data_IF_464139641701
#
_entry.id   IF_464139641701
#
_cell.length_a   1.000
_cell.length_b   1.000
_cell.length_c   1.000
_cell.angle_alpha   90.00
_cell.angle_beta   90.00
_cell.angle_gamma   90.00
#
_symmetry.space_group_name_H-M   'P 1'
#
loop_
_entity.id
_entity.type
_entity.pdbx_description
1 polymer ?
#
# COMPACT_ATOMS: atom_id res chain seq x y z
N UNK A 1 -13.54 21.64 -43.10
CA UNK A 1 -13.73 21.93 -41.34
C UNK A 1 -14.63 20.61 -40.83
N UNK A 2 -13.80 19.42 -40.25
CA UNK A 2 -14.60 18.50 -39.67
C UNK A 2 -14.98 18.61 -38.10
N UNK A 3 -15.57 18.78 -37.49
CA UNK A 3 -15.58 18.57 -36.28
C UNK A 3 -15.55 17.93 -35.68
N UNK A 4 -14.43 17.44 -35.09
CA UNK A 4 -14.47 16.01 -33.98
C UNK A 4 -15.46 16.04 -33.15
N UNK A 5 -16.74 15.48 -32.93
CA UNK A 5 -17.35 15.01 -31.93
C UNK A 5 -16.54 14.26 -30.75
N UNK A 6 -16.50 15.35 -29.95
CA UNK A 6 -15.87 15.21 -28.60
C UNK A 6 -16.78 13.96 -27.62
N UNK A 7 -15.84 13.03 -27.40
CA UNK A 7 -16.79 12.25 -26.58
C UNK A 7 -17.69 12.55 -25.06
N UNK A 8 -18.38 12.40 -25.34
CA UNK A 8 -19.25 12.58 -23.42
C UNK A 8 -18.27 11.84 -22.31
N UNK A 9 -17.29 10.99 -22.76
CA UNK A 9 -16.38 10.48 -22.19
C UNK A 9 -15.05 10.62 -21.90
N UNK A 10 -14.69 11.49 -20.98
CA UNK A 10 -13.07 11.71 -21.01
C UNK A 10 -12.21 10.57 -21.09
N UNK A 11 -10.79 11.07 -20.99
CA UNK A 11 -9.55 9.95 -20.80
C UNK A 11 -10.25 9.05 -19.49
N UNK A 12 -10.60 8.15 -19.64
CA UNK A 12 -10.27 6.72 -17.79
C UNK A 12 -9.29 7.22 -17.38
N UNK A 13 -9.37 6.96 -16.00
CA UNK A 13 -8.53 7.22 -14.82
C UNK A 13 -7.42 5.73 -15.23
N UNK A 14 -6.51 5.80 -15.16
CA UNK A 14 -4.82 5.17 -15.14
C UNK A 14 -5.35 4.45 -13.74
N UNK A 15 -5.62 2.60 -13.72
CA UNK A 15 -5.25 2.49 -12.83
C UNK A 15 -4.23 1.70 -13.01
N UNK A 16 -2.83 2.11 -12.03
CA UNK A 16 -1.74 1.44 -12.35
C UNK A 16 -2.01 0.33 -10.91
N UNK A 17 -1.66 -0.56 -11.21
CA UNK A 17 -1.44 -2.00 -10.18
C UNK A 17 0.10 -2.29 -10.13
N UNK A 18 0.72 -2.03 -9.07
CA UNK A 18 2.25 -2.72 -8.42
C UNK A 18 2.50 -3.97 -7.80
N UNK A 19 2.94 -4.92 -8.42
CA UNK A 19 3.22 -6.05 -7.38
C UNK A 19 4.58 -6.26 -7.41
N UNK A 20 4.75 -6.11 -6.01
CA UNK A 20 6.07 -6.42 -5.43
C UNK A 20 6.06 -7.72 -4.87
N UNK A 21 7.55 -8.30 -5.17
CA UNK A 21 7.74 -9.42 -4.80
C UNK A 21 9.09 -9.44 -3.41
N UNK A 22 8.76 -9.67 -2.75
CA UNK A 22 10.16 -9.31 -1.74
C UNK A 22 10.97 -11.24 -0.96
N UNK A 23 11.76 -11.19 -0.89
CA UNK A 23 12.15 -12.21 -0.30
C UNK A 23 12.74 -12.02 0.78
N UNK A 24 12.43 -13.03 2.09
CA UNK A 24 12.32 -12.57 3.84
C UNK A 24 13.27 -14.10 4.08
N UNK A 25 14.09 -13.68 5.11
CA UNK A 25 14.22 -15.07 5.96
C UNK A 25 12.93 -15.56 6.57
N UNK A 26 12.84 -17.09 6.80
CA UNK A 26 12.13 -17.98 7.11
C UNK A 26 11.46 -17.72 8.57
N UNK A 27 12.38 -17.37 9.24
CA UNK A 27 12.36 -16.17 10.42
C UNK A 27 11.46 -15.52 10.46
N UNK A 28 11.27 -14.57 10.07
CA UNK A 28 10.65 -13.35 9.79
C UNK A 28 8.95 -13.53 9.66
N UNK A 29 9.28 -14.72 8.12
CA UNK A 29 7.87 -15.15 7.89
C UNK A 29 6.65 -15.48 8.84
N UNK A 30 7.60 -16.50 9.84
CA UNK A 30 6.74 -17.02 10.88
C UNK A 30 6.68 -15.89 11.76
N UNK A 31 7.14 -15.05 12.23
CA UNK A 31 6.76 -14.25 13.09
C UNK A 31 5.53 -13.09 12.36
N UNK A 32 5.94 -13.06 11.51
CA UNK A 32 4.91 -12.15 10.87
C UNK A 32 3.12 -13.29 10.72
N UNK A 33 3.47 -14.57 10.45
CA UNK A 33 1.91 -15.26 10.65
C UNK A 33 1.98 -15.35 11.95
N UNK A 34 2.83 -15.56 12.69
CA UNK A 34 2.28 -15.43 14.59
C UNK A 34 1.87 -13.76 14.62
N UNK A 35 1.92 -13.09 13.97
CA UNK A 35 1.73 -11.99 13.84
C UNK A 35 -0.24 -11.38 13.76
N UNK A 36 -0.03 -12.00 13.06
CA UNK A 36 -1.70 -12.56 11.92
C UNK A 36 -2.24 -12.91 12.67
N UNK A 37 -1.83 -14.28 12.92
CA UNK A 37 -3.19 -15.08 14.03
C UNK A 37 -3.28 -14.36 15.52
N UNK A 38 -2.26 -13.65 16.05
CA UNK A 38 -2.90 -12.64 17.32
C UNK A 38 -3.87 -11.18 17.20
N UNK A 39 -3.76 -11.02 15.68
CA UNK A 39 -3.98 -9.79 15.10
C UNK A 39 -6.06 -10.60 15.17
N UNK A 40 -6.02 -11.88 14.50
CA UNK A 40 -7.41 -12.14 14.27
C UNK A 40 -8.13 -12.62 15.99
N UNK A 41 -6.87 -12.98 16.52
CA UNK A 41 -7.82 -13.35 17.98
C UNK A 41 -8.06 -11.94 18.74
N UNK A 42 -7.35 -10.69 18.26
CA UNK A 42 -7.90 -9.29 19.16
C UNK A 42 -9.23 -9.04 18.13
N UNK A 43 -8.97 -9.25 17.14
CA UNK A 43 -10.31 -8.38 15.95
C UNK A 43 -11.10 -9.17 15.38
N UNK A 44 -11.10 -10.40 15.97
CA UNK A 44 -12.09 -11.82 15.46
C UNK A 44 -12.31 -11.83 13.54
N UNK A 45 -11.49 -10.78 13.12
CA UNK A 45 -11.20 -11.45 11.25
C UNK A 45 -9.40 -11.95 11.51
N UNK A 46 -9.95 -13.25 10.81
CA UNK A 46 -8.40 -13.56 9.64
C UNK A 46 -7.94 -13.17 9.04
N UNK A 47 -7.04 -12.66 9.17
CA UNK A 47 -5.56 -11.29 8.35
C UNK A 47 -4.69 -12.02 7.84
N UNK A 48 -4.16 -12.86 6.71
CA UNK A 48 -2.84 -12.86 6.03
C UNK A 48 -1.63 -12.17 6.43
N UNK A 49 -1.05 -13.11 6.58
CA UNK A 49 0.22 -11.81 6.63
C UNK A 49 0.88 -10.86 5.16
N UNK A 50 0.42 -11.47 3.78
CA UNK A 50 0.15 -11.06 2.70
C UNK A 50 -0.79 -9.58 2.99
N UNK A 51 -1.67 -9.75 3.24
CA UNK A 51 -2.59 -8.38 3.76
C UNK A 51 -2.06 -7.49 4.99
N UNK A 52 -1.80 -7.82 5.73
CA UNK A 52 -0.83 -7.31 6.76
C UNK A 52 0.17 -6.34 6.49
N UNK A 53 1.09 -7.05 5.64
CA UNK A 53 2.65 -6.63 5.24
C UNK A 53 2.45 -4.92 4.68
N UNK A 54 1.42 -4.31 3.63
CA UNK A 54 1.41 -3.10 3.55
C UNK A 54 1.02 -2.43 4.37
N UNK A 55 0.26 -2.93 5.19
CA UNK A 55 -0.16 -1.73 6.30
C UNK A 55 0.20 -1.63 7.38
N UNK A 56 1.48 -2.51 7.39
CA UNK A 56 2.18 -2.14 8.63
C UNK A 56 3.24 -1.64 7.56
N UNK A 57 3.70 -1.53 6.77
CA UNK A 57 4.94 -0.86 5.90
C UNK A 57 4.16 0.54 5.90
N UNK A 58 2.73 0.94 5.45
CA UNK A 58 2.49 2.12 5.66
C UNK A 58 2.56 2.89 6.94
N UNK A 59 2.16 1.97 8.17
CA UNK A 59 2.24 2.51 9.52
C UNK A 59 4.27 2.72 9.81
N UNK A 60 4.82 1.67 9.67
CA UNK A 60 6.40 2.12 9.71
C UNK A 60 6.41 3.75 9.17
N UNK A 61 6.47 4.04 7.89
CA UNK A 61 6.65 4.87 6.65
C UNK A 61 6.33 6.11 7.61
N UNK A 62 5.05 6.35 7.56
CA UNK A 62 3.91 7.89 8.65
C UNK A 62 4.37 7.56 9.98
N UNK A 63 5.27 6.57 10.60
CA UNK A 63 5.59 6.93 11.84
C UNK A 63 7.16 7.63 11.95
N UNK A 64 7.94 7.16 10.61
CA UNK A 64 9.40 7.00 10.63
C UNK A 64 9.47 9.31 10.32
N UNK A 65 9.94 9.63 11.51
CA UNK A 65 10.13 11.25 11.14
C UNK A 65 11.51 11.52 10.56
N UNK A 66 12.50 10.69 10.60
CA UNK A 66 14.05 10.83 9.86
C UNK A 66 13.33 10.90 8.20
N UNK A 67 12.60 10.27 7.75
CA UNK A 67 12.09 9.58 6.75
C UNK A 67 10.99 10.85 6.04
N UNK A 68 10.16 11.42 6.82
CA UNK A 68 9.43 12.74 6.70
C UNK A 68 10.06 13.96 6.80
N UNK A 69 11.17 14.00 7.58
CA UNK A 69 12.05 15.22 7.55
C UNK A 69 13.07 15.53 5.80
N UNK A 70 12.81 14.62 5.42
CA UNK A 70 13.85 14.64 4.18
C UNK A 70 13.35 15.05 2.91
N UNK A 71 12.05 15.70 2.71
CA UNK A 71 11.85 16.91 1.85
C UNK A 71 10.76 16.21 0.68
N UNK A 72 10.64 15.44 0.49
CA UNK A 72 9.85 15.10 -1.06
C UNK A 72 8.60 14.16 -0.92
N UNK A 73 8.27 13.74 0.50
CA UNK A 73 7.38 13.26 1.00
C UNK A 73 5.61 13.64 0.96
N UNK A 74 5.64 15.05 1.57
CA UNK A 74 4.49 15.58 1.15
C UNK A 74 3.67 16.23 0.25
N UNK A 75 4.45 16.06 -1.10
CA UNK A 75 3.93 16.27 -2.78
C UNK A 75 2.97 14.69 -3.36
N UNK A 76 3.44 13.61 -2.74
CA UNK A 76 2.78 12.50 -2.98
C UNK A 76 1.60 12.13 -2.47
N UNK A 77 1.06 12.41 -1.13
CA UNK A 77 0.36 12.14 -0.87
C UNK A 77 -1.34 13.22 -1.00
N UNK A 78 -1.01 14.23 -1.62
CA UNK A 78 -2.35 14.95 -2.17
C UNK A 78 -2.33 14.95 -3.66
N UNK A 79 -1.79 13.90 -4.14
CA UNK A 79 -2.09 13.82 -6.15
C UNK A 79 -1.96 12.66 -6.41
N UNK A 80 -2.64 11.84 -4.86
CA UNK A 80 -2.95 10.36 -5.42
C UNK A 80 -4.13 10.20 -5.11
#
# INVERSE_FOLDING_TARGET
>A
MSTVRKLRLGPLPKTETVKVIFICPASLKADLDRYAALHAQTYGETVSTVTLIPHMLEAFMAGDRGFRRGGEWSNRVKNG
#
